data_IF_084388703884
#
_entry.id   IF_084388703884
#
_cell.length_a   1.000
_cell.length_b   1.000
_cell.length_c   1.000
_cell.angle_alpha   90.00
_cell.angle_beta   90.00
_cell.angle_gamma   90.00
#
_symmetry.space_group_name_H-M   'P 1'
#
loop_
_entity.id
_entity.type
_entity.pdbx_description
1 polymer ?
#
# COMPACT_ATOMS: atom_id res chain seq x y z
N UNK A 1 8.17 -15.63 17.68
CA UNK A 1 7.79 -15.98 16.70
C UNK A 1 8.09 -16.73 15.77
N UNK A 2 7.83 -17.03 14.00
CA UNK A 2 8.52 -17.44 13.37
C UNK A 2 9.19 -16.10 12.67
N UNK A 3 9.74 -15.79 12.15
CA UNK A 3 10.15 -14.92 11.22
C UNK A 3 10.65 -14.95 9.75
N UNK A 4 9.43 -14.14 9.30
CA UNK A 4 9.38 -14.42 7.96
C UNK A 4 10.14 -13.56 6.80
N UNK A 5 11.42 -13.07 7.74
CA UNK A 5 11.93 -11.43 6.87
C UNK A 5 11.71 -10.64 6.45
N UNK A 6 10.46 -10.32 7.09
CA UNK A 6 9.72 -9.24 6.72
C UNK A 6 10.43 -7.81 7.76
N UNK A 7 10.71 -6.53 7.33
CA UNK A 7 11.32 -5.96 7.29
C UNK A 7 9.85 -5.02 8.74
N UNK A 8 10.28 -5.23 9.94
CA UNK A 8 9.46 -4.94 11.37
C UNK A 8 9.46 -3.90 11.94
N UNK A 9 9.27 -2.11 11.17
CA UNK A 9 9.41 -1.09 11.70
C UNK A 9 7.98 -0.95 12.97
N UNK A 10 9.09 -0.69 14.26
CA UNK A 10 7.91 -0.48 15.24
C UNK A 10 7.38 0.89 14.94
N UNK A 11 5.98 1.37 15.63
CA UNK A 11 5.66 2.90 15.65
C UNK A 11 6.70 3.75 16.24
N UNK A 12 6.51 4.92 16.93
CA UNK A 12 7.24 6.18 17.31
C UNK A 12 8.84 6.02 16.40
N UNK A 13 8.37 6.26 15.02
CA UNK A 13 9.52 6.50 13.87
C UNK A 13 8.95 8.39 14.05
N UNK A 14 10.82 8.69 14.00
CA UNK A 14 11.01 9.82 13.80
C UNK A 14 10.81 10.10 12.21
N UNK A 15 11.11 11.45 11.34
CA UNK A 15 10.85 11.97 10.22
C UNK A 15 11.67 10.98 8.73
N UNK A 16 12.78 10.53 9.15
CA UNK A 16 13.72 10.13 8.60
C UNK A 16 13.15 8.63 8.38
N UNK A 17 12.89 7.83 9.51
CA UNK A 17 13.20 6.53 9.85
C UNK A 17 11.66 6.06 9.35
N UNK A 18 10.21 6.84 9.32
CA UNK A 18 9.19 7.37 8.67
C UNK A 18 9.22 7.04 6.71
N UNK A 19 10.16 8.16 6.41
CA UNK A 19 10.48 8.11 4.64
C UNK A 19 10.67 6.81 4.46
N UNK A 20 11.58 6.10 5.28
CA UNK A 20 11.91 4.72 4.85
C UNK A 20 11.12 3.77 4.27
N UNK A 21 10.36 3.94 5.81
CA UNK A 21 9.45 2.52 5.70
C UNK A 21 7.92 3.29 4.86
N UNK A 22 7.91 4.66 4.22
CA UNK A 22 7.28 4.76 3.48
C UNK A 22 7.30 4.54 2.16
N UNK A 23 8.83 4.06 1.79
CA UNK A 23 9.52 3.56 0.78
C UNK A 23 9.01 2.32 0.26
N UNK A 24 8.93 1.60 1.23
CA UNK A 24 8.98 0.12 1.40
C UNK A 24 7.46 -0.13 1.35
N UNK A 25 6.86 0.63 1.95
CA UNK A 25 5.06 0.90 1.61
C UNK A 25 4.38 1.07 0.49
N UNK A 26 5.16 1.78 -0.60
CA UNK A 26 4.45 2.34 -1.70
C UNK A 26 3.89 1.17 -2.50
N UNK A 27 4.69 0.16 -2.58
CA UNK A 27 4.25 -0.86 -3.76
C UNK A 27 3.20 -1.92 -3.13
N UNK A 28 2.83 -2.53 -1.84
CA UNK A 28 1.72 -2.98 -1.17
C UNK A 28 0.46 -2.41 -1.04
N UNK A 29 1.00 -0.92 -0.70
CA UNK A 29 -0.41 -0.50 -0.40
C UNK A 29 -0.61 0.38 -1.99
N UNK A 30 -0.29 0.05 -3.17
CA UNK A 30 -0.81 0.09 -4.05
C UNK A 30 -1.48 -1.07 -4.63
N UNK A 31 -1.14 -2.00 -4.52
CA UNK A 31 -1.96 -3.51 -4.13
C UNK A 31 -2.96 -3.36 -3.75
N UNK A 32 -3.33 -3.14 -2.30
CA UNK A 32 -4.37 -2.80 -1.87
C UNK A 32 -5.18 -2.05 -2.28
N UNK A 33 -5.05 -0.68 -2.38
CA UNK A 33 -5.84 0.11 -3.54
C UNK A 33 -6.23 -0.61 -4.49
N UNK A 34 -5.83 -1.66 -5.56
CA UNK A 34 -6.03 -2.09 -6.38
C UNK A 34 -7.04 -2.88 -6.30
N UNK A 35 -6.78 -3.96 -4.87
CA UNK A 35 -7.68 -5.11 -4.27
C UNK A 35 -8.88 -4.06 -3.94
N UNK A 36 -9.20 -3.09 -3.28
CA UNK A 36 -10.30 -2.28 -2.62
C UNK A 36 -10.88 -2.06 -4.31
N UNK A 37 -10.64 -1.36 -4.84
CA UNK A 37 -11.05 -1.22 -6.05
C UNK A 37 -11.91 -2.07 -7.04
N UNK A 38 -11.09 -3.34 -7.22
CA UNK A 38 -11.13 -4.65 -7.52
C UNK A 38 -12.83 -5.24 -6.67
N UNK A 39 -12.99 -4.98 -5.39
CA UNK A 39 -13.99 -5.72 -4.73
C UNK A 39 -15.01 -4.36 -4.41
N UNK A 40 -15.54 -3.24 -4.76
CA UNK A 40 -15.83 -2.79 -4.57
C UNK A 40 -15.62 -1.66 -3.16
N UNK A 41 -14.69 -1.93 -2.50
CA UNK A 41 -14.06 -1.45 -1.42
C UNK A 41 -13.57 -0.13 -1.39
N UNK A 42 -14.04 0.87 -0.38
CA UNK A 42 -13.13 1.73 0.00
C UNK A 42 -11.93 1.75 0.28
N UNK A 43 -10.47 2.43 -0.05
CA UNK A 43 -9.21 2.38 0.40
C UNK A 43 -8.86 3.87 0.82
N UNK A 44 -7.96 3.79 1.92
CA UNK A 44 -7.83 5.08 2.64
C UNK A 44 -5.97 4.17 2.95
N UNK A 45 -4.84 5.44 2.47
CA UNK A 45 -3.84 4.96 2.34
C UNK A 45 -3.73 4.73 4.04
N UNK A 46 -2.31 4.53 4.78
CA UNK A 46 -1.66 4.06 6.12
C UNK A 46 -0.50 4.73 6.22
N UNK A 47 -0.29 5.79 7.10
CA UNK A 47 0.63 6.24 7.15
C UNK A 47 1.76 5.50 8.20
N UNK A 48 0.62 4.97 9.10
CA UNK A 48 1.21 3.63 10.59
C UNK A 48 1.97 4.37 11.63
N UNK A 49 2.11 5.73 11.84
CA UNK A 49 2.39 5.75 12.59
C UNK A 49 1.87 6.73 13.89
N UNK A 50 1.34 6.15 14.56
CA UNK A 50 0.82 6.49 15.56
C UNK A 50 0.77 7.00 17.05
N UNK A 51 2.24 6.74 17.41
CA UNK A 51 3.20 7.18 18.38
C UNK A 51 4.57 7.96 18.14
N UNK A 52 4.35 8.37 16.89
CA UNK A 52 5.62 9.30 16.22
C UNK A 52 4.79 10.96 16.93
N UNK A 53 6.47 11.46 17.20
CA UNK A 53 6.42 12.80 17.69
C UNK A 53 6.12 13.91 16.40
N UNK A 54 5.44 13.18 15.08
CA UNK A 54 5.41 14.16 13.91
C UNK A 54 4.08 13.61 13.18
N UNK A 55 3.27 14.44 12.34
CA UNK A 55 2.08 13.86 11.63
C UNK A 55 2.51 13.77 10.44
N UNK A 56 2.71 12.30 9.43
CA UNK A 56 3.48 12.30 8.75
C UNK A 56 2.65 12.70 7.53
N UNK A 57 2.70 13.25 6.39
CA UNK A 57 1.98 13.86 5.16
C UNK A 57 1.18 13.38 4.19
N UNK A 58 0.21 12.44 4.70
CA UNK A 58 -0.39 11.52 4.09
C UNK A 58 -1.08 12.20 2.84
N UNK A 59 -0.97 13.41 2.45
CA UNK A 59 -1.54 13.57 1.10
C UNK A 59 -0.01 13.39 0.07
N UNK A 60 1.43 13.43 0.52
CA UNK A 60 2.37 13.18 -0.05
C UNK A 60 2.28 11.66 -0.52
N UNK A 61 1.76 11.45 0.51
CA UNK A 61 2.18 9.67 0.64
C UNK A 61 0.91 8.90 -0.45
N UNK A 62 0.05 9.27 -0.25
CA UNK A 62 -0.94 8.81 -1.03
C UNK A 62 -0.81 9.30 -2.47
N UNK A 63 -0.12 10.58 -2.52
CA UNK A 63 0.07 10.49 -4.37
C UNK A 63 1.73 9.83 -4.94
N UNK A 64 2.47 9.23 -4.16
CA UNK A 64 3.51 8.37 -4.26
C UNK A 64 3.01 6.92 -4.38
N UNK A 65 1.51 6.14 -3.11
CA UNK A 65 0.94 5.47 -4.32
C UNK A 65 0.30 5.17 -5.34
N UNK A 66 -0.42 6.09 -5.41
CA UNK A 66 -0.95 6.35 -6.48
C UNK A 66 -0.34 6.25 -7.81
N UNK A 67 0.51 7.06 -8.11
CA UNK A 67 2.03 6.93 -9.09
C UNK A 67 2.31 5.74 -9.10
N UNK A 68 2.19 4.96 -7.63
CA UNK A 68 2.08 3.43 -8.13
C UNK A 68 1.12 2.74 -9.07
N UNK A 69 0.04 2.94 -8.42
CA UNK A 69 -1.13 2.50 -9.07
C UNK A 69 -0.94 2.67 -10.54
N UNK A 70 -0.94 4.02 -11.07
CA UNK A 70 -0.51 4.48 -12.60
C UNK A 70 0.20 3.51 -13.24
N UNK A 71 1.42 3.06 -12.74
CA UNK A 71 2.19 2.08 -13.09
C UNK A 71 2.12 1.06 -13.49
N UNK A 72 1.49 0.61 -12.31
CA UNK A 72 0.72 -1.01 -12.80
C UNK A 72 -0.03 -0.99 -13.58
N UNK A 73 -0.87 0.06 -13.59
CA UNK A 73 -2.10 0.34 -14.85
C UNK A 73 -1.51 0.32 -16.07
N UNK A 74 -0.76 1.08 -16.65
CA UNK A 74 0.31 0.91 -17.35
C UNK A 74 1.25 -0.08 -18.30
N UNK A 75 1.87 -0.48 -17.20
CA UNK A 75 3.24 -1.39 -17.28
C UNK A 75 2.89 -2.94 -17.22
N UNK A 76 1.78 -3.16 -16.47
CA UNK A 76 1.31 -4.48 -16.16
C UNK A 76 1.71 -4.84 -14.72
N UNK A 77 0.19 -5.16 -14.11
CA UNK A 77 0.35 -5.79 -12.82
C UNK A 77 1.02 -7.24 -12.43
N UNK A 78 1.83 -7.61 -11.95
CA UNK A 78 2.45 -9.06 -11.55
C UNK A 78 1.39 -9.94 -11.14
N UNK A 79 1.56 -11.43 -11.70
CA UNK A 79 1.11 -12.37 -11.90
C UNK A 79 -0.07 -12.30 -10.66
N UNK A 80 0.52 -12.85 -9.70
CA UNK A 80 -0.29 -13.00 -8.04
C UNK A 80 -1.13 -11.97 -8.02
N UNK A 81 -0.86 -10.54 -8.00
CA UNK A 81 -2.07 -9.65 -7.97
C UNK A 81 -3.10 -9.84 -8.97
N UNK A 82 -2.40 -9.70 -10.45
CA UNK A 82 -3.25 -10.03 -11.07
C UNK A 82 -4.17 -11.19 -11.29
N UNK A 83 -4.07 -12.09 -10.49
CA UNK A 83 -4.78 -13.29 -10.97
C UNK A 83 -6.16 -12.85 -9.22
N UNK A 84 -5.86 -12.37 -8.55
CA UNK A 84 -6.25 -11.97 -6.92
C UNK A 84 -7.45 -10.82 -7.69
N UNK A 85 -6.75 -9.58 -8.49
CA UNK A 85 -7.99 -8.85 -9.17
C UNK A 85 -8.96 -9.38 -9.76
N UNK A 86 -8.85 -10.53 -10.90
CA UNK A 86 -9.51 -10.57 -11.79
C UNK A 86 -10.53 -12.04 -10.26
N UNK A 87 -10.02 -12.86 -9.55
CA UNK A 87 -11.01 -13.28 -8.57
C UNK A 87 -12.00 -12.39 -8.02
N UNK A 88 -11.84 -11.19 -7.71
CA UNK A 88 -12.21 -10.11 -6.46
C UNK A 88 -13.67 -9.91 -7.73
N UNK A 89 -13.03 -9.41 -9.09
CA UNK A 89 -13.85 -8.73 -9.88
C UNK A 89 -15.04 -9.93 -10.08
N UNK A 90 -14.74 -11.42 -10.49
CA UNK A 90 -15.70 -11.86 -10.32
C UNK A 90 -16.35 -11.98 -9.42
N UNK A 91 -16.44 -12.46 -8.51
CA UNK A 91 -16.76 -12.42 -7.00
C UNK A 91 -17.76 -11.31 -6.63
N UNK A 92 -17.02 -10.04 -6.89
CA UNK A 92 -17.98 -8.76 -6.45
C UNK A 92 -18.76 -8.29 -7.70
N UNK A 93 -18.60 -8.44 -8.99
CA UNK A 93 -19.55 -8.40 -10.15
C UNK A 93 -18.67 -6.68 -10.39
N UNK A 94 -17.92 -7.03 -10.37
CA UNK A 94 -16.76 -5.45 -10.85
C UNK A 94 -16.40 -5.38 -12.38
#
# INVERSE_FOLDING_TARGET
>A
LVDFGYWYCPDGRDAQTQSQFEDVEVKPQALDWLFCVAAGYPFNVSCDNLEGDFEPDRVVFQRRVHAQVMDYLANGIPERPARFIKALQNYYHT
#
